data_IF_690322463537
#
_entry.id   IF_690322463537
#
_cell.length_a   1.000
_cell.length_b   1.000
_cell.length_c   1.000
_cell.angle_alpha   90.00
_cell.angle_beta   90.00
_cell.angle_gamma   90.00
#
_symmetry.space_group_name_H-M   'P 1'
#
loop_
_entity.id
_entity.type
_entity.pdbx_description
1 polymer ?
#
# COMPACT_ATOMS: atom_id res chain seq x y z
N UNK A 1 11.48 -39.13 -18.69
CA UNK A 1 10.00 -39.36 -18.26
C UNK A 1 9.89 -39.76 -16.84
N UNK A 2 9.41 -38.91 -15.73
CA UNK A 2 8.87 -38.58 -14.60
C UNK A 2 7.63 -37.75 -14.13
N UNK A 3 7.14 -39.01 -14.04
CA UNK A 3 5.42 -38.20 -13.63
C UNK A 3 5.28 -37.01 -12.59
N UNK A 4 4.78 -35.75 -12.83
CA UNK A 4 4.58 -34.73 -12.13
C UNK A 4 3.12 -35.44 -11.51
N UNK A 5 3.10 -35.46 -10.46
CA UNK A 5 2.22 -35.55 -9.73
C UNK A 5 0.76 -34.26 -9.80
N UNK A 6 -0.24 -34.30 -10.20
CA UNK A 6 -1.27 -33.22 -10.63
C UNK A 6 -2.13 -33.18 -9.25
N UNK A 7 -1.38 -33.00 -8.20
CA UNK A 7 -2.03 -32.72 -6.80
C UNK A 7 -3.09 -31.13 -6.43
N UNK A 8 -2.53 -30.23 -7.87
CA UNK A 8 -2.74 -28.77 -7.43
C UNK A 8 -3.86 -28.32 -7.48
N UNK A 9 -4.42 -29.45 -7.60
CA UNK A 9 -6.16 -29.04 -8.25
C UNK A 9 -7.18 -28.94 -6.80
N UNK A 10 -7.46 -28.10 -6.19
CA UNK A 10 -8.18 -27.72 -5.39
C UNK A 10 -9.84 -27.23 -5.99
N UNK A 11 -10.05 -27.89 -6.52
CA UNK A 11 -11.67 -27.33 -7.48
C UNK A 11 -13.07 -27.93 -6.55
N UNK A 12 -14.08 -26.30 -6.68
CA UNK A 12 -14.95 -26.77 -6.86
C UNK A 12 -15.90 -25.63 -7.68
N UNK A 13 -16.54 -25.95 -9.16
CA UNK A 13 -16.86 -24.37 -9.52
C UNK A 13 -18.35 -24.48 -10.26
N UNK A 14 -19.50 -24.10 -10.02
CA UNK A 14 -20.20 -23.65 -10.77
C UNK A 14 -20.81 -23.02 -12.65
N UNK A 15 -19.80 -22.67 -13.42
CA UNK A 15 -19.59 -22.30 -14.50
C UNK A 15 -19.52 -20.78 -14.74
N UNK A 16 -18.25 -20.34 -13.80
CA UNK A 16 -17.24 -19.37 -14.48
C UNK A 16 -15.57 -19.27 -13.22
N UNK A 17 -14.68 -20.04 -13.84
CA UNK A 17 -13.77 -19.42 -12.97
C UNK A 17 -13.48 -17.92 -12.89
N UNK A 18 -13.62 -17.10 -11.80
CA UNK A 18 -12.61 -16.14 -11.64
C UNK A 18 -10.73 -16.56 -11.57
N UNK A 19 -9.92 -15.81 -11.74
CA UNK A 19 -8.70 -16.11 -11.88
C UNK A 19 -7.95 -15.33 -10.82
N UNK A 20 -7.41 -16.05 -10.06
CA UNK A 20 -6.45 -15.26 -8.93
C UNK A 20 -4.98 -14.54 -9.32
N UNK A 21 -5.72 -13.41 -9.80
CA UNK A 21 -4.88 -11.86 -10.87
C UNK A 21 -3.96 -11.24 -9.51
N UNK A 22 -4.55 -11.31 -8.18
CA UNK A 22 -3.89 -10.72 -7.69
C UNK A 22 -3.44 -11.12 -6.36
N UNK A 23 -1.66 -11.20 -6.48
CA UNK A 23 -0.77 -11.42 -5.53
C UNK A 23 -0.50 -10.54 -4.55
N UNK A 24 -0.49 -10.80 -3.07
CA UNK A 24 0.41 -10.24 -2.74
C UNK A 24 1.92 -10.40 -2.04
N UNK A 25 3.03 -9.78 -2.39
CA UNK A 25 4.29 -10.22 -2.54
C UNK A 25 4.81 -9.93 -0.97
N UNK A 26 5.14 -10.83 -0.04
CA UNK A 26 5.81 -10.20 1.51
C UNK A 26 7.56 -10.19 1.25
N UNK A 27 8.68 -9.48 1.72
CA UNK A 27 9.64 -9.69 2.08
C UNK A 27 9.67 -11.16 3.34
N UNK A 28 10.69 -11.45 3.33
CA UNK A 28 10.64 -12.51 4.41
C UNK A 28 10.28 -12.06 5.74
N UNK A 29 10.70 -11.20 5.90
CA UNK A 29 10.79 -10.18 7.42
C UNK A 29 9.03 -9.42 7.49
N UNK A 30 8.29 -9.53 6.55
CA UNK A 30 6.90 -9.14 6.40
C UNK A 30 6.42 -10.33 6.82
N UNK A 31 6.77 -11.57 6.13
CA UNK A 31 5.69 -12.92 6.28
C UNK A 31 5.51 -12.83 7.40
N UNK A 32 6.34 -13.29 8.57
CA UNK A 32 6.31 -13.70 9.74
C UNK A 32 5.68 -12.57 10.37
N UNK A 33 5.10 -11.44 9.84
CA UNK A 33 4.16 -10.82 10.34
C UNK A 33 2.41 -11.19 10.02
N UNK A 34 2.43 -11.79 8.98
CA UNK A 34 1.17 -12.24 8.29
C UNK A 34 0.70 -13.72 9.23
N UNK A 35 -0.37 -12.98 9.74
CA UNK A 35 -0.89 -14.51 10.48
C UNK A 35 -2.14 -15.16 9.29
N UNK A 36 -2.95 -14.42 8.37
CA UNK A 36 -3.38 -15.37 7.61
C UNK A 36 -3.73 -14.39 6.28
N UNK A 37 -3.96 -14.92 5.40
CA UNK A 37 -4.38 -14.04 4.25
C UNK A 37 -5.40 -14.55 3.49
N UNK A 38 -6.41 -13.99 3.34
CA UNK A 38 -8.24 -14.66 2.86
C UNK A 38 -8.68 -13.69 1.53
N UNK A 39 -9.46 -14.07 0.68
CA UNK A 39 -10.08 -13.48 -0.33
C UNK A 39 -11.44 -13.79 0.18
N UNK A 40 -11.85 -12.23 0.28
CA UNK A 40 -13.50 -12.24 0.31
C UNK A 40 -14.06 -11.87 -0.91
N UNK A 41 -14.47 -12.82 -1.53
CA UNK A 41 -15.68 -13.24 -2.83
C UNK A 41 -17.09 -12.64 -2.50
N UNK A 42 -17.29 -12.36 -1.00
CA UNK A 42 -18.79 -12.75 -0.58
C UNK A 42 -18.73 -10.74 -0.18
N UNK A 43 -18.54 -9.87 0.78
CA UNK A 43 -18.20 -8.73 1.01
C UNK A 43 -17.82 -7.73 -0.07
N UNK A 44 -17.33 -8.08 -0.77
CA UNK A 44 -17.01 -6.58 -1.70
C UNK A 44 -17.11 -7.49 -2.93
N UNK A 45 -18.15 -7.16 -3.95
CA UNK A 45 -18.43 -6.80 -5.61
C UNK A 45 -18.31 -5.63 -6.22
N UNK A 46 -17.04 -4.84 -5.42
CA UNK A 46 -17.41 -3.18 -6.39
C UNK A 46 -16.29 -3.04 -7.32
N UNK A 47 -15.74 -4.51 -8.07
CA UNK A 47 -15.12 -4.53 -9.44
C UNK A 47 -15.05 -5.62 -9.48
N UNK A 48 -14.61 -6.32 -10.62
CA UNK A 48 -14.64 -7.65 -11.29
C UNK A 48 -13.46 -8.47 -10.48
N UNK A 49 -12.82 -7.53 -9.47
CA UNK A 49 -11.65 -8.31 -8.67
C UNK A 49 -11.89 -8.36 -6.82
N UNK A 50 -11.76 -9.53 -6.70
CA UNK A 50 -11.87 -9.82 -5.18
C UNK A 50 -11.36 -9.39 -4.44
N UNK A 51 -11.39 -8.28 -3.20
CA UNK A 51 -10.15 -7.96 -2.21
C UNK A 51 -9.23 -8.83 -1.57
N UNK A 52 -8.15 -9.06 -1.88
CA UNK A 52 -7.33 -9.97 -0.72
C UNK A 52 -7.33 -9.08 0.82
N UNK A 53 -7.63 -9.79 1.71
CA UNK A 53 -7.40 -9.29 2.96
C UNK A 53 -6.40 -10.14 3.71
N UNK A 54 -5.21 -9.42 4.27
CA UNK A 54 -3.95 -9.77 5.55
C UNK A 54 -4.45 -9.69 6.39
N UNK A 55 -4.65 -10.36 7.00
CA UNK A 55 -4.53 -10.06 8.92
C UNK A 55 -3.01 -10.28 9.26
N UNK A 56 -2.85 -9.30 10.02
CA UNK A 56 -1.09 -9.38 10.28
C UNK A 56 -1.34 -8.91 12.14
N UNK A 57 -0.43 -9.86 12.61
CA UNK A 57 0.08 -9.99 14.11
C UNK A 57 0.83 -9.33 14.56
N UNK A 58 0.18 -7.90 14.85
CA UNK A 58 0.97 -6.64 14.99
C UNK A 58 1.42 -6.42 16.19
N UNK A 59 0.91 -7.35 17.32
CA UNK A 59 1.22 -7.28 18.47
C UNK A 59 2.56 -7.51 19.49
N UNK A 60 3.38 -7.54 18.20
CA UNK A 60 4.91 -7.61 18.33
C UNK A 60 5.53 -6.44 18.14
N UNK A 61 5.11 -5.82 17.29
CA UNK A 61 5.92 -4.76 16.00
C UNK A 61 6.17 -3.41 16.40
N UNK A 62 7.82 -3.46 17.32
CA UNK A 62 8.07 -2.55 17.92
C UNK A 62 9.33 -2.31 16.17
N UNK A 63 9.01 -2.33 15.25
CA UNK A 63 9.65 -2.23 13.85
C UNK A 63 8.67 -0.38 13.86
N UNK A 64 9.75 0.43 14.35
CA UNK A 64 10.28 1.83 13.92
C UNK A 64 11.11 1.36 12.37
N UNK A 65 10.84 1.34 11.66
CA UNK A 65 11.96 1.36 10.33
C UNK A 65 13.68 2.10 11.09
N UNK A 66 14.66 1.61 11.36
CA UNK A 66 15.70 1.83 11.80
C UNK A 66 16.41 2.25 10.14
N UNK A 67 16.14 1.64 9.31
CA UNK A 67 17.05 1.89 8.10
C UNK A 67 16.78 2.81 7.14
N UNK A 68 17.78 3.80 6.61
CA UNK A 68 17.13 4.44 5.71
C UNK A 68 16.68 3.58 4.21
N UNK A 69 15.96 3.75 3.67
CA UNK A 69 15.51 3.93 1.67
C UNK A 69 15.09 4.71 1.08
N UNK A 70 15.61 4.62 0.11
CA UNK A 70 15.17 5.00 -1.15
C UNK A 70 13.60 5.10 -1.52
N UNK A 71 13.04 6.30 -1.87
CA UNK A 71 11.95 7.19 -1.92
C UNK A 71 11.15 6.97 -3.46
N UNK A 72 11.13 5.59 -4.45
CA UNK A 72 10.93 5.51 -5.60
C UNK A 72 9.79 6.56 -6.42
N UNK A 73 8.99 7.23 -5.25
CA UNK A 73 8.09 7.81 -5.99
C UNK A 73 9.19 9.77 -5.99
N UNK A 74 9.90 10.07 -4.89
CA UNK A 74 10.64 11.31 -4.69
C UNK A 74 11.72 11.19 -6.37
N UNK A 75 12.44 10.16 -6.29
CA UNK A 75 13.50 10.18 -7.55
C UNK A 75 12.75 10.10 -8.98
N UNK A 76 11.42 9.39 -9.35
CA UNK A 76 10.52 9.81 -10.47
C UNK A 76 10.09 11.09 -10.67
N UNK A 77 10.29 11.71 -9.61
CA UNK A 77 9.24 13.87 -9.32
C UNK A 77 10.86 14.43 -9.95
N UNK A 78 12.13 13.88 -9.38
CA UNK A 78 13.46 14.74 -10.03
C UNK A 78 14.34 14.04 -10.65
N UNK A 79 14.04 13.03 -11.45
CA UNK A 79 15.29 12.49 -12.07
C UNK A 79 15.42 13.30 -13.31
N UNK A 80 14.61 14.12 -13.37
CA UNK A 80 15.17 14.93 -14.39
C UNK A 80 16.67 15.83 -14.12
N UNK A 81 15.81 16.57 -12.98
CA UNK A 81 16.51 17.97 -12.21
C UNK A 81 18.03 17.05 -11.12
N UNK A 82 18.03 15.82 -10.75
CA UNK A 82 19.19 14.85 -10.80
C UNK A 82 20.15 14.49 -12.33
N UNK A 83 19.69 14.12 -12.99
CA UNK A 83 20.34 14.19 -14.08
C UNK A 83 20.79 15.13 -14.96
N UNK A 84 20.34 16.37 -14.59
CA UNK A 84 20.73 17.83 -15.33
C UNK A 84 21.58 18.54 -14.54
N UNK A 85 21.63 17.93 -13.38
CA UNK A 85 22.66 18.74 -12.11
C UNK A 85 24.35 18.43 -11.90
N UNK A 86 24.79 19.41 -11.78
CA UNK A 86 26.42 19.63 -11.70
C UNK A 86 26.90 18.84 -11.22
N UNK A 87 26.39 18.39 -10.02
CA UNK A 87 26.40 17.73 -9.03
C UNK A 87 27.48 16.22 -9.08
N UNK A 88 27.16 15.46 -10.54
CA UNK A 88 27.89 14.07 -11.30
C UNK A 88 29.42 14.91 -11.24
N UNK A 89 29.61 16.27 -11.65
CA UNK A 89 30.58 16.62 -11.98
C UNK A 89 31.81 16.04 -11.58
N UNK A 90 31.82 15.20 -9.68
CA UNK A 90 32.82 15.14 -9.07
C UNK A 90 33.22 13.15 -9.55
N UNK A 91 32.53 13.02 -10.72
CA UNK A 91 32.69 11.42 -11.41
C UNK A 91 32.94 11.28 -12.65
N UNK A 92 34.19 12.38 -12.91
CA UNK A 92 34.75 12.38 -14.21
C UNK A 92 35.86 11.65 -13.91
N UNK A 93 35.81 10.34 -14.82
CA UNK A 93 36.28 9.36 -15.02
C UNK A 93 37.72 9.17 -16.05
N UNK A 94 37.74 9.52 -16.98
CA UNK A 94 38.45 9.61 -17.73
C UNK A 94 39.70 8.84 -18.10
N UNK A 95 40.54 8.96 -16.63
CA UNK A 95 41.60 7.90 -16.41
C UNK A 95 41.28 7.15 -15.37
N UNK A 96 40.99 5.81 -15.36
CA UNK A 96 41.11 4.77 -14.52
C UNK A 96 41.80 3.84 -14.88
N UNK A 97 43.20 3.65 -14.41
CA UNK A 97 44.00 2.50 -14.71
C UNK A 97 44.33 1.63 -13.82
N UNK A 98 43.49 1.49 -12.35
CA UNK A 98 43.88 0.58 -11.70
C UNK A 98 42.11 0.35 -10.93
N UNK A 99 42.50 -0.89 -10.42
CA UNK A 99 40.94 -1.57 -10.02
C UNK A 99 41.06 -0.61 -8.34
N UNK A 100 41.95 -0.09 -7.58
CA UNK A 100 42.01 0.37 -6.61
C UNK A 100 41.32 2.22 -6.84
N UNK A 101 41.65 2.45 -7.75
CA UNK A 101 41.02 3.92 -8.40
C UNK A 101 39.40 3.40 -8.90
N UNK A 102 39.07 2.44 -9.64
CA UNK A 102 37.98 2.16 -9.89
C UNK A 102 36.88 1.85 -8.36
N UNK A 103 37.38 1.33 -7.40
CA UNK A 103 36.76 0.85 -6.13
C UNK A 103 36.67 2.27 -5.54
N UNK A 104 37.72 3.13 -5.28
CA UNK A 104 37.46 4.85 -4.81
C UNK A 104 36.47 5.27 -5.34
N UNK A 105 36.57 5.60 -6.63
CA UNK A 105 35.75 6.23 -7.64
C UNK A 105 34.18 5.63 -7.35
N UNK A 106 34.43 3.85 -7.24
CA UNK A 106 32.75 3.50 -7.08
C UNK A 106 31.94 4.21 -5.61
N UNK A 107 33.08 4.12 -4.40
CA UNK A 107 32.91 4.62 -3.50
C UNK A 107 32.39 5.82 -3.31
N UNK A 108 32.98 6.59 -3.74
CA UNK A 108 33.02 8.17 -4.08
C UNK A 108 31.56 8.70 -4.77
N UNK A 109 30.82 7.69 -6.01
CA UNK A 109 29.70 7.67 -6.37
C UNK A 109 28.82 6.99 -5.43
N UNK A 110 28.85 6.25 -4.80
CA UNK A 110 27.89 5.74 -3.09
C UNK A 110 27.71 6.97 -2.31
N UNK A 111 28.58 7.47 -2.12
CA UNK A 111 28.59 8.52 -0.72
C UNK A 111 28.07 9.55 -1.76
N UNK A 112 28.35 10.16 -2.70
CA UNK A 112 27.27 11.27 -3.00
C UNK A 112 25.59 10.69 -4.13
N UNK A 113 25.75 9.89 -4.14
CA UNK A 113 24.12 9.45 -3.92
C UNK A 113 23.86 9.41 -2.89
N UNK A 114 24.13 9.07 -1.65
CA UNK A 114 23.51 8.92 -0.82
C UNK A 114 23.66 10.33 -0.05
N UNK A 115 24.45 11.20 -0.04
CA UNK A 115 24.25 12.79 0.53
C UNK A 115 22.76 13.29 -0.24
N UNK A 116 23.28 13.44 -1.57
CA UNK A 116 22.13 13.74 -2.33
C UNK A 116 20.77 13.02 -1.86
N UNK A 117 20.56 11.72 -2.10
CA UNK A 117 19.89 11.38 -1.26
C UNK A 117 18.55 11.89 -0.27
N UNK A 118 19.49 12.29 0.92
CA UNK A 118 19.27 12.48 2.01
C UNK A 118 18.91 14.24 2.06
N UNK A 119 19.30 14.79 1.80
CA UNK A 119 19.72 16.63 1.19
C UNK A 119 17.62 16.54 0.53
N UNK A 120 17.25 15.71 -0.47
CA UNK A 120 16.70 15.46 -1.34
C UNK A 120 15.59 14.90 -0.66
N UNK A 121 15.89 14.61 0.54
CA UNK A 121 15.01 13.31 1.05
C UNK A 121 13.66 12.10 0.50
N UNK A 122 15.02 11.95 -0.82
CA UNK A 122 15.05 10.52 -1.19
C UNK A 122 15.25 9.37 -0.31
N UNK A 123 16.35 9.73 0.25
CA UNK A 123 16.90 8.67 1.17
C UNK A 123 16.86 8.76 2.37
N UNK A 124 15.36 8.14 3.04
CA UNK A 124 15.31 8.36 4.65
C UNK A 124 14.75 7.34 4.74
N UNK A 125 14.41 7.65 6.50
CA UNK A 125 13.97 6.35 7.44
C UNK A 125 12.39 6.78 6.77
N UNK A 126 11.74 6.16 6.45
CA UNK A 126 10.43 5.36 6.21
C UNK A 126 9.62 5.84 7.25
N UNK A 127 8.73 7.35 7.39
CA UNK A 127 7.81 7.51 8.17
C UNK A 127 6.61 6.05 8.24
N UNK A 128 6.27 5.97 9.47
CA UNK A 128 5.37 5.03 9.58
C UNK A 128 3.91 5.48 9.54
N UNK A 129 3.78 4.51 8.76
CA UNK A 129 2.03 4.40 7.86
C UNK A 129 1.04 4.86 9.17
N UNK A 130 0.95 6.46 8.63
CA UNK A 130 -0.38 6.78 9.74
C UNK A 130 -1.67 5.70 9.35
N UNK A 131 -1.81 5.45 10.55
CA UNK A 131 -3.18 4.41 10.60
C UNK A 131 -4.34 5.47 10.70
N UNK A 132 -4.94 5.31 9.85
CA UNK A 132 -6.19 6.22 9.29
C UNK A 132 -7.59 5.78 10.19
N UNK A 133 -7.40 6.09 11.28
CA UNK A 133 -8.67 5.74 12.06
C UNK A 133 -9.79 6.42 11.75
N UNK A 134 -11.23 5.60 11.07
CA UNK A 134 -12.24 6.00 10.80
C UNK A 134 -12.91 6.64 11.92
N UNK A 135 -13.64 7.48 11.60
CA UNK A 135 -14.46 8.32 12.49
C UNK A 135 -15.77 7.63 13.11
N UNK A 136 -16.27 6.98 14.20
CA UNK A 136 -17.60 6.99 14.18
C UNK A 136 -18.56 6.88 13.38
N UNK A 137 -18.86 7.78 12.73
CA UNK A 137 -19.76 8.43 11.41
C UNK A 137 -19.15 7.16 10.42
N UNK A 138 -18.27 7.33 10.04
CA UNK A 138 -18.02 6.90 8.72
C UNK A 138 -17.73 5.14 9.12
N UNK A 139 -17.53 4.68 10.32
CA UNK A 139 -17.61 3.39 10.62
C UNK A 139 -19.29 2.55 10.54
N UNK A 140 -20.01 3.67 10.99
CA UNK A 140 -21.41 3.60 10.71
C UNK A 140 -22.07 3.12 9.19
N UNK A 141 -21.57 4.03 8.58
CA UNK A 141 -21.51 4.02 7.00
C UNK A 141 -21.39 3.02 6.26
N UNK A 142 -20.29 2.81 6.75
CA UNK A 142 -19.34 1.05 6.25
C UNK A 142 -20.21 0.02 6.74
N UNK A 143 -20.82 -0.23 8.13
CA UNK A 143 -21.40 -1.06 7.89
C UNK A 143 -22.73 -1.05 7.70
N UNK A 144 -23.90 -0.40 8.05
CA UNK A 144 -25.12 0.09 7.12
C UNK A 144 -24.47 -0.45 5.20
N UNK A 145 -23.95 -0.03 4.65
CA UNK A 145 -23.61 -0.39 3.45
C UNK A 145 -23.13 -2.11 3.30
N UNK A 146 -22.47 -2.41 4.12
CA UNK A 146 -22.39 -3.49 3.86
C UNK A 146 -23.61 -4.60 4.28
N UNK A 147 -24.51 -4.28 5.21
CA UNK A 147 -26.08 -4.73 5.70
C UNK A 147 -26.69 -4.89 4.21
N UNK A 148 -26.92 -3.44 3.35
CA UNK A 148 -27.36 -3.34 2.34
C UNK A 148 -26.95 -4.05 1.07
N UNK A 149 -25.82 -4.32 1.01
CA UNK A 149 -25.04 -5.25 0.43
C UNK A 149 -25.31 -7.27 0.69
N UNK A 150 -25.40 -7.06 1.79
CA UNK A 150 -25.92 -8.51 2.31
C UNK A 150 -27.58 -8.64 1.61
N UNK A 151 -27.88 -7.84 2.06
CA UNK A 151 -29.44 -7.87 1.82
C UNK A 151 -30.13 -7.99 0.18
N UNK A 152 -28.86 -7.10 -0.42
CA UNK A 152 -28.84 -7.43 -1.91
C UNK A 152 -28.52 -9.05 -2.49
N UNK A 153 -27.18 -9.27 -1.84
CA UNK A 153 -26.82 -10.28 -2.32
C UNK A 153 -27.63 -11.46 -2.10
N UNK A 154 -28.40 -11.71 -0.69
CA UNK A 154 -29.59 -12.48 0.18
C UNK A 154 -30.60 -12.47 -1.61
N UNK A 155 -30.99 -11.22 -1.61
CA UNK A 155 -32.48 -11.49 -2.37
C UNK A 155 -31.77 -12.37 -3.99
N UNK A 156 -30.61 -11.84 -4.04
CA UNK A 156 -30.38 -11.86 -5.53
C UNK A 156 -30.32 -13.65 -5.75
N UNK A 157 -29.83 -14.54 -4.22
CA UNK A 157 -29.45 -15.82 -4.49
C UNK A 157 -31.11 -16.74 -4.09
N UNK A 158 -31.85 -15.44 -3.50
CA UNK A 158 -33.50 -16.00 -3.38
C UNK A 158 -34.33 -15.93 -4.73
N UNK A 159 -33.79 -15.48 -5.92
CA UNK A 159 -34.23 -14.89 -6.87
C UNK A 159 -35.41 -14.11 -6.60
N UNK A 160 -35.61 -13.24 -5.95
CA UNK A 160 -36.11 -12.27 -5.64
C UNK A 160 -36.73 -11.28 -6.41
N UNK A 161 -37.32 -10.95 -7.69
CA UNK A 161 -37.02 -10.49 -8.60
C UNK A 161 -38.47 -9.05 -8.54
N UNK A 162 -39.03 -8.93 -7.18
CA UNK A 162 -39.35 -7.63 -6.85
C UNK A 162 -38.86 -7.10 -5.80
N UNK A 163 -38.38 -7.54 -4.95
CA UNK A 163 -37.41 -6.78 -4.37
C UNK A 163 -35.77 -6.09 -5.00
N UNK A 164 -35.36 -6.83 -5.88
CA UNK A 164 -34.15 -6.82 -6.16
C UNK A 164 -33.96 -5.52 -6.61
N UNK A 165 -34.93 -4.31 -7.50
CA UNK A 165 -34.41 -3.35 -7.91
C UNK A 165 -34.03 -2.00 -6.62
N UNK A 166 -35.15 -2.25 -6.00
CA UNK A 166 -34.80 -1.56 -4.55
C UNK A 166 -33.76 -1.68 -3.81
N UNK A 167 -33.58 -2.99 -3.49
CA UNK A 167 -32.34 -3.51 -2.80
C UNK A 167 -30.91 -2.77 -3.50
N UNK A 168 -31.33 -3.22 -5.02
CA UNK A 168 -29.74 -2.20 -5.87
C UNK A 168 -29.71 -0.99 -5.73
N UNK A 169 -30.78 -0.05 -5.74
CA UNK A 169 -30.82 1.41 -5.47
C UNK A 169 -29.77 1.39 -3.95
N UNK A 170 -30.18 0.96 -3.10
CA UNK A 170 -30.05 0.98 -1.68
C UNK A 170 -29.12 0.27 -1.64
N UNK A 171 -28.22 -0.63 -2.33
CA UNK A 171 -26.63 -0.89 -1.78
C UNK A 171 -26.02 0.26 -2.87
N UNK A 172 -26.03 0.93 -4.45
CA UNK A 172 -24.83 1.52 -4.74
C UNK A 172 -25.36 2.85 -3.83
N UNK A 173 -26.02 3.42 -3.39
CA UNK A 173 -26.37 4.91 -2.86
C UNK A 173 -25.45 4.88 -1.39
N UNK A 174 -25.36 3.87 -0.75
CA UNK A 174 -25.10 3.64 0.50
C UNK A 174 -23.42 3.55 0.17
N UNK A 175 -23.12 2.74 -0.78
CA UNK A 175 -21.97 2.47 -1.46
C UNK A 175 -20.84 3.87 -1.84
N UNK A 176 -21.66 4.66 -2.65
CA UNK A 176 -21.55 6.04 -2.95
C UNK A 176 -21.23 7.11 -1.67
N UNK A 177 -22.06 6.53 -0.66
CA UNK A 177 -21.91 7.72 0.42
C UNK A 177 -20.81 7.40 1.50
N UNK A 178 -20.11 5.78 1.25
CA UNK A 178 -19.23 5.59 2.13
C UNK A 178 -17.56 5.86 1.15
N UNK A 179 -17.44 6.03 -0.04
CA UNK A 179 -16.42 6.05 -1.17
C UNK A 179 -16.27 7.50 -0.78
N UNK A 180 -17.11 8.61 -1.18
CA UNK A 180 -17.31 10.09 -0.45
C UNK A 180 -16.59 10.14 0.69
N UNK A 181 -17.02 9.70 1.94
CA UNK A 181 -16.50 10.16 3.15
C UNK A 181 -14.79 9.22 3.07
N UNK A 182 -14.88 8.28 3.01
CA UNK A 182 -12.99 7.51 2.72
C UNK A 182 -12.50 8.69 1.79
N UNK A 183 -13.37 9.50 0.70
CA UNK A 183 -12.26 9.94 0.52
C UNK A 183 -12.08 11.77 0.81
N UNK A 184 -12.69 12.03 2.12
CA UNK A 184 -12.81 13.51 1.97
C UNK A 184 -11.86 13.12 3.54
N UNK A 185 -11.68 11.91 4.07
CA UNK A 185 -10.72 11.52 5.74
C UNK A 185 -9.50 11.43 4.73
N UNK A 186 -9.19 11.23 3.95
CA UNK A 186 -8.06 10.75 3.22
C UNK A 186 -7.16 12.33 2.99
N UNK A 187 -8.39 13.41 2.30
CA UNK A 187 -7.98 14.78 1.91
C UNK A 187 -7.63 15.37 3.60
N UNK A 188 -8.44 15.28 3.80
CA UNK A 188 -8.26 16.02 5.58
C UNK A 188 -7.01 15.61 6.49
N UNK A 189 -6.75 14.44 6.11
CA UNK A 189 -5.70 13.66 6.69
C UNK A 189 -3.96 13.99 6.02
N UNK A 190 -4.17 14.84 4.73
CA UNK A 190 -2.77 15.84 3.43
C UNK A 190 -2.79 16.99 4.50
N UNK A 191 -4.10 17.37 4.64
CA UNK A 191 -3.53 18.86 4.93
C UNK A 191 -3.60 19.20 6.52
N UNK A 192 -2.97 18.31 7.19
CA UNK A 192 -2.51 18.83 8.54
C UNK A 192 -1.11 18.61 8.39
N UNK A 193 -0.29 19.48 8.14
CA UNK A 193 1.29 20.02 8.64
C UNK A 193 1.57 19.97 10.36
N UNK A 194 2.07 18.67 10.65
CA UNK A 194 2.54 18.66 12.11
C UNK A 194 3.34 19.91 12.26
N UNK A 195 2.87 20.76 12.67
CA UNK A 195 3.36 21.99 13.48
C UNK A 195 2.90 21.70 15.29
N UNK A 196 3.89 20.86 15.89
CA UNK A 196 4.21 20.54 17.22
C UNK A 196 5.45 21.00 17.35
N UNK A 197 5.94 22.44 17.03
CA UNK A 197 7.17 22.64 18.00
C UNK A 197 6.70 23.72 18.45
N UNK A 198 6.80 23.59 20.10
CA UNK A 198 7.18 24.68 21.09
C UNK A 198 7.82 23.77 22.12
N UNK A 199 8.97 23.53 22.06
CA UNK A 199 9.71 24.47 23.09
C UNK A 199 8.93 24.63 24.77
N UNK A 200 9.54 23.57 25.44
CA UNK A 200 9.72 23.66 27.01
C UNK A 200 11.59 23.30 27.34
N UNK A 201 12.35 24.18 26.75
CA UNK A 201 13.37 24.23 27.50
C UNK A 201 13.72 25.70 28.23
N UNK A 202 14.07 25.24 29.43
CA UNK A 202 14.65 26.39 30.21
C UNK A 202 14.49 27.60 30.45
N UNK A 203 13.46 27.71 31.84
CA UNK A 203 13.62 28.80 32.95
C UNK A 203 14.61 28.03 33.68
N UNK A 204 15.40 29.18 34.17
CA UNK A 204 16.45 28.93 35.58
C UNK A 204 16.32 28.83 36.42
#
# INVERSE_FOLDING_TARGET
MGDLNDDTVTRNLKDKEGRYLDHVIHSPAAESLVDKTQVDNVSFDISDHWPVLIKTNLKNVELMPTKKVWNRKHIVGHGWDLALSNRWDVLQSDNIETEEELNEIAEKWVQTLNLIGEELHMLRIPQLAKQIYLNKKTKNLVKQSRKARVLYNTALLENDHVNLPGLRKSMEEKGRRVKVAIKKIATEGKATPLNKGQQNSSRK
#
